data_IF_699574762146
#
_entry.id   IF_699574762146
#
_cell.length_a   1.000
_cell.length_b   1.000
_cell.length_c   1.000
_cell.angle_alpha   90.00
_cell.angle_beta   90.00
_cell.angle_gamma   90.00
#
_symmetry.space_group_name_H-M   'P 1'
#
loop_
_entity.id
_entity.type
_entity.pdbx_description
1 polymer ?
#
# COMPACT_ATOMS: atom_id res chain seq x y z
N UNK A 1 12.71 3.35 8.59
CA UNK A 1 10.74 2.33 8.73
C UNK A 1 11.44 0.96 9.44
N UNK A 2 10.83 0.35 10.25
CA UNK A 2 11.21 -0.78 11.29
C UNK A 2 9.66 -1.95 10.82
N UNK A 3 10.17 -2.27 9.67
CA UNK A 3 8.99 -3.58 9.00
C UNK A 3 8.92 -4.68 10.10
N UNK A 4 9.47 -4.88 10.95
CA UNK A 4 9.32 -6.01 12.12
C UNK A 4 8.28 -5.53 13.09
N UNK A 5 7.93 -4.51 13.05
CA UNK A 5 6.61 -3.65 13.70
C UNK A 5 5.04 -3.89 12.54
N UNK A 6 5.26 -4.61 11.81
CA UNK A 6 3.85 -4.60 11.05
C UNK A 6 3.75 -6.56 11.14
N UNK A 7 2.70 -6.26 10.60
CA UNK A 7 1.91 -7.94 11.03
C UNK A 7 2.77 -8.62 9.47
N UNK A 8 2.53 -10.32 9.57
CA UNK A 8 2.98 -10.62 8.49
C UNK A 8 2.74 -9.70 6.69
N UNK A 9 1.26 -9.50 7.14
CA UNK A 9 0.32 -9.20 5.69
C UNK A 9 0.83 -8.03 5.43
N UNK A 10 0.83 -7.06 6.90
CA UNK A 10 1.53 -5.76 6.10
C UNK A 10 2.68 -5.80 5.70
N UNK A 11 3.75 -6.54 6.08
CA UNK A 11 5.04 -6.55 5.46
C UNK A 11 4.84 -7.39 4.24
N UNK A 12 4.45 -7.97 4.05
CA UNK A 12 3.90 -8.74 2.29
C UNK A 12 3.40 -7.61 1.70
N UNK A 13 2.59 -6.92 2.19
CA UNK A 13 1.61 -5.56 1.21
C UNK A 13 2.97 -4.42 0.78
N UNK A 14 3.56 -4.09 1.72
CA UNK A 14 4.81 -2.91 1.28
C UNK A 14 5.82 -3.83 0.48
N UNK A 15 6.49 -4.85 0.76
CA UNK A 15 7.22 -4.88 -0.73
C UNK A 15 6.29 -5.55 -2.25
N UNK A 16 5.22 -6.27 -1.62
CA UNK A 16 4.59 -6.18 -3.10
C UNK A 16 4.61 -4.63 -3.75
N UNK A 17 3.96 -3.85 -2.91
CA UNK A 17 3.85 -2.28 -3.20
C UNK A 17 4.87 -1.79 -3.86
N UNK A 18 6.18 -2.25 -3.90
CA UNK A 18 7.57 -1.61 -3.93
C UNK A 18 7.75 -2.30 -5.50
N UNK A 19 7.13 -3.74 -5.34
CA UNK A 19 7.42 -4.24 -6.86
C UNK A 19 6.42 -3.48 -8.03
N UNK A 20 5.06 -3.38 -7.29
CA UNK A 20 4.47 -2.76 -8.08
C UNK A 20 4.82 -1.37 -8.99
N UNK A 21 5.60 -0.66 -7.99
CA UNK A 21 5.79 0.42 -8.28
C UNK A 21 6.97 0.48 -9.54
N UNK A 22 8.32 -0.49 -9.36
CA UNK A 22 9.08 -0.56 -9.96
C UNK A 22 8.17 -1.29 -11.58
N UNK A 23 7.31 -1.97 -11.45
CA UNK A 23 6.52 -2.70 -12.90
C UNK A 23 5.80 -1.43 -13.31
N UNK A 24 5.48 -0.90 -12.96
CA UNK A 24 4.47 0.49 -13.76
C UNK A 24 6.09 1.14 -13.93
N UNK A 25 6.99 1.71 -13.90
CA UNK A 25 8.51 2.24 -13.90
C UNK A 25 7.99 3.67 -13.01
N UNK A 26 7.68 3.43 -12.24
CA UNK A 26 7.52 4.77 -10.93
C UNK A 26 8.20 5.31 -10.68
N UNK A 27 9.06 6.56 -9.93
CA UNK A 27 10.49 7.15 -9.26
C UNK A 27 10.06 6.47 -8.22
N UNK A 28 8.98 6.45 -7.34
CA UNK A 28 8.26 6.40 -5.90
C UNK A 28 7.60 4.97 -5.58
N UNK A 29 7.69 4.66 -4.75
CA UNK A 29 6.81 3.83 -3.88
C UNK A 29 5.32 4.52 -3.34
N UNK A 30 4.41 5.35 -4.01
CA UNK A 30 3.12 5.97 -3.26
C UNK A 30 2.07 5.37 -2.62
N UNK A 31 1.16 6.27 -1.90
CA UNK A 31 0.02 5.07 -0.90
C UNK A 31 -0.76 4.76 -2.11
N UNK A 32 -0.92 4.77 -3.04
CA UNK A 32 -1.40 4.01 -4.42
C UNK A 32 -1.56 2.75 -4.55
N UNK A 33 -0.16 2.24 -4.45
CA UNK A 33 0.61 1.17 -4.82
C UNK A 33 0.43 0.21 -3.63
N UNK A 34 0.32 0.93 -2.32
CA UNK A 34 0.09 0.00 -1.16
C UNK A 34 -1.92 0.06 -1.09
N UNK A 35 -2.21 0.34 -1.50
CA UNK A 35 -3.74 0.41 -1.51
C UNK A 35 -4.46 -0.93 -2.35
N UNK A 36 -3.40 -0.30 -3.88
CA UNK A 36 -3.81 -1.28 -4.89
C UNK A 36 -3.74 -2.62 -4.27
N UNK A 37 -2.34 -3.29 -3.54
CA UNK A 37 -1.88 -4.55 -3.33
C UNK A 37 -2.98 -4.76 -1.92
N UNK A 38 -3.54 -3.81 -0.76
CA UNK A 38 -4.32 -4.10 -0.08
C UNK A 38 -5.77 -4.86 -0.63
N UNK A 39 -6.30 -4.00 -1.25
CA UNK A 39 -7.33 -3.95 -1.96
C UNK A 39 -7.36 -5.44 -2.56
N UNK A 40 -6.26 -5.75 -3.17
CA UNK A 40 -6.30 -7.14 -4.14
C UNK A 40 -5.46 -8.57 -3.09
N UNK A 41 -5.08 -8.33 -1.91
CA UNK A 41 -4.31 -9.16 -1.16
C UNK A 41 -5.26 -10.51 -0.80
N UNK A 42 -4.85 -11.42 -1.16
CA UNK A 42 -5.63 -12.63 -0.81
C UNK A 42 -5.57 -13.29 0.83
N UNK A 43 -6.35 -13.28 1.42
CA UNK A 43 -6.33 -14.07 2.75
C UNK A 43 -6.11 -12.71 3.66
N UNK A 44 -6.37 -11.28 2.75
CA UNK A 44 -6.08 -9.94 3.95
C UNK A 44 -7.16 -9.72 4.51
N UNK A 45 -7.57 -9.21 4.80
CA UNK A 45 -8.59 -7.93 6.04
C UNK A 45 -9.09 -7.23 5.23
N UNK A 46 -8.62 -6.49 4.40
CA UNK A 46 -8.76 -5.18 3.41
C UNK A 46 -10.21 -5.53 2.95
N UNK A 47 -10.13 -6.35 1.75
CA UNK A 47 -11.30 -7.42 1.04
C UNK A 47 -12.38 -7.23 1.40
N UNK A 48 -11.92 -8.28 2.92
CA UNK A 48 -13.47 -8.43 3.23
C UNK A 48 -14.26 -7.55 3.85
N UNK A 49 -13.55 -6.59 4.64
CA UNK A 49 -13.78 -5.15 5.08
C UNK A 49 -14.41 -4.14 3.96
N UNK A 50 -13.94 -4.27 2.94
CA UNK A 50 -14.67 -3.42 1.79
C UNK A 50 -16.02 -4.09 1.40
N UNK A 51 -15.78 -5.46 1.57
CA UNK A 51 -17.03 -6.05 1.01
C UNK A 51 -18.43 -6.00 2.33
N UNK A 52 -17.74 -6.08 3.61
CA UNK A 52 -18.66 -5.83 4.90
C UNK A 52 -19.16 -4.13 4.95
N UNK A 53 -18.71 -2.70 4.56
CA UNK A 53 -19.23 -1.79 4.54
C UNK A 53 -19.73 -1.27 3.24
N UNK A 54 -20.34 -2.33 2.21
CA UNK A 54 -20.70 -2.39 1.01
C UNK A 54 -20.18 -1.72 -0.22
N UNK A 55 -18.73 -1.37 0.26
CA UNK A 55 -17.56 -0.96 -1.22
C UNK A 55 -17.85 -1.28 -1.85
N UNK A 56 -17.84 -0.80 -3.50
CA UNK A 56 -17.61 -1.18 -4.46
C UNK A 56 -16.30 -1.87 -5.06
N UNK A 57 -15.99 -2.65 -4.66
CA UNK A 57 -14.61 -3.05 -4.88
C UNK A 57 -13.97 -3.13 -6.61
N UNK A 58 -15.03 -3.29 -7.46
CA UNK A 58 -14.53 -3.34 -8.51
C UNK A 58 -14.50 -1.52 -9.12
N UNK A 59 -14.98 -0.54 -8.91
CA UNK A 59 -15.03 0.54 -9.17
C UNK A 59 -14.47 1.34 -8.14
N UNK A 60 -13.14 0.79 -7.08
CA UNK A 60 -12.41 1.21 -6.45
C UNK A 60 -11.16 0.82 -7.22
N UNK A 61 -10.91 -0.46 -7.42
CA UNK A 61 -9.92 -1.07 -8.44
C UNK A 61 -9.67 -0.22 -9.42
N UNK A 62 -10.84 -0.02 -10.07
CA UNK A 62 -10.55 0.62 -11.51
C UNK A 62 -10.41 2.39 -11.30
N UNK A 63 -10.51 2.82 -9.88
CA UNK A 63 -10.23 4.15 -9.65
C UNK A 63 -8.40 4.28 -9.43
N UNK A 64 -8.18 3.39 -8.42
CA UNK A 64 -6.54 3.05 -8.16
C UNK A 64 -6.06 2.87 -9.52
N UNK A 65 -6.67 1.83 -10.38
CA UNK A 65 -5.53 1.69 -11.62
C UNK A 65 -5.63 2.99 -12.91
N UNK A 66 -6.67 3.91 -12.53
CA UNK A 66 -6.72 5.32 -13.52
C UNK A 66 -5.56 6.03 -12.50
N UNK A 67 -5.00 6.37 -10.90
CA UNK A 67 -4.61 7.10 -10.24
C UNK A 67 -2.80 6.46 -10.66
N UNK A 68 -2.98 5.07 -10.34
CA UNK A 68 -1.80 4.65 -10.99
C UNK A 68 -1.18 4.95 -12.51
N UNK A 69 -1.87 4.74 -13.31
CA UNK A 69 -1.67 4.96 -14.80
C UNK A 69 -1.60 5.97 -15.35
N UNK A 70 -1.85 7.06 -14.50
CA UNK A 70 -1.45 9.11 -14.52
C UNK A 70 -0.54 8.83 -13.98
N UNK A 71 0.14 8.36 -13.31
CA UNK A 71 1.42 8.80 -12.35
C UNK A 71 2.63 8.94 -13.46
N UNK A 72 3.57 9.91 -13.58
CA UNK A 72 5.04 9.95 -13.70
C UNK A 72 5.45 9.07 -13.89
N UNK A 73 5.95 8.33 -15.16
CA UNK A 73 7.17 7.08 -15.21
C UNK A 73 8.81 7.85 -15.83
N UNK A 74 9.21 7.42 -15.20
CA UNK A 74 10.60 7.61 -14.41
C UNK A 74 11.35 6.43 -15.83
N UNK A 75 12.35 6.99 -16.52
CA UNK A 75 12.96 6.73 -17.29
C UNK A 75 14.82 6.22 -16.98
N UNK A 76 15.33 5.25 -16.74
CA UNK A 76 16.43 4.68 -16.74
C UNK A 76 16.68 3.84 -15.89
N UNK A 77 17.70 2.57 -16.25
CA UNK A 77 17.84 1.14 -15.60
C UNK A 77 18.55 0.81 -14.58
N UNK A 78 18.37 2.46 -13.53
CA UNK A 78 19.28 2.45 -12.34
C UNK A 78 18.82 3.36 -11.28
N UNK A 79 17.63 3.56 -11.59
CA UNK A 79 16.57 4.30 -10.17
C UNK A 79 16.05 3.20 -9.43
N UNK A 80 16.51 3.20 -7.65
CA UNK A 80 16.22 2.63 -6.66
C UNK A 80 14.72 3.02 -6.51
N UNK A 81 13.95 2.43 -6.90
CA UNK A 81 12.46 3.22 -6.40
C UNK A 81 12.39 2.77 -4.87
N UNK A 82 12.77 3.91 -4.37
CA UNK A 82 12.45 4.61 -3.13
C UNK A 82 10.88 4.32 -2.29
N UNK A 83 10.61 4.63 -1.09
CA UNK A 83 9.26 5.67 -0.51
C UNK A 83 8.90 6.96 -0.68
N UNK A 84 8.27 6.92 -1.35
CA UNK A 84 7.52 8.70 -0.73
C UNK A 84 7.25 9.07 0.18
N UNK A 85 7.54 10.54 0.11
CA UNK A 85 6.56 10.97 1.76
C UNK A 85 5.80 10.63 2.42
N UNK A 86 5.05 10.72 1.13
CA UNK A 86 3.15 10.48 1.19
C UNK A 86 3.35 9.49 2.12
N UNK A 87 3.72 8.32 1.20
CA UNK A 87 3.40 6.79 1.70
C UNK A 87 4.52 6.39 3.22
N UNK A 88 5.28 7.21 3.33
CA UNK A 88 6.38 7.30 4.84
C UNK A 88 5.15 7.98 5.71
N UNK A 89 4.30 9.07 5.62
CA UNK A 89 3.71 9.58 6.10
C UNK A 89 2.24 8.83 6.69
N UNK A 90 2.11 8.21 5.95
CA UNK A 90 0.69 7.13 5.90
C UNK A 90 1.14 5.92 6.94
N UNK A 91 2.95 5.82 6.77
CA UNK A 91 2.92 4.05 7.67
C UNK A 91 2.88 4.39 8.98
N UNK A 92 3.40 5.91 9.07
CA UNK A 92 3.80 6.59 10.59
C UNK A 92 2.42 6.70 11.27
N UNK A 93 1.70 7.31 10.19
CA UNK A 93 0.09 7.75 10.37
C UNK A 93 -1.06 5.64 11.21
N UNK A 94 -0.45 5.42 10.48
CA UNK A 94 -0.79 3.47 10.50
C UNK A 94 -0.11 3.30 12.33
N UNK A 95 0.95 3.39 12.33
CA UNK A 95 1.27 3.16 13.41
C UNK A 95 1.23 3.70 14.83
N UNK A 96 0.55 5.29 14.68
CA UNK A 96 -0.21 5.81 15.81
C UNK A 96 -1.03 5.45 16.12
N UNK A 97 -1.84 5.14 14.94
CA UNK A 97 -3.53 4.12 15.15
C UNK A 97 -3.34 3.08 15.88
N UNK A 98 -2.05 2.05 15.93
CA UNK A 98 -2.02 0.27 16.32
C UNK A 98 -1.47 0.61 17.84
N UNK A 99 -0.96 2.26 18.12
CA UNK A 99 -0.14 2.33 19.49
C UNK A 99 -1.49 2.78 20.39
N UNK A 100 -2.62 3.41 19.87
CA UNK A 100 -3.55 4.28 20.52
C UNK A 100 -4.51 3.43 20.50
N UNK A 101 -4.27 2.27 20.16
CA UNK A 101 -5.15 0.76 20.15
C UNK A 101 -4.73 0.10 20.71
N UNK A 102 -3.79 0.10 21.43
CA UNK A 102 -2.83 -0.86 22.13
C UNK A 102 -2.39 -2.13 21.44
N UNK A 103 -2.45 -2.12 19.66
CA UNK A 103 -2.07 -3.36 19.03
C UNK A 103 -0.22 -3.48 19.15
N UNK A 104 0.09 -4.50 18.93
CA UNK A 104 1.63 -4.61 19.23
C UNK A 104 2.30 -4.84 18.10
N UNK A 105 1.29 -5.18 16.85
CA UNK A 105 2.04 -4.42 15.28
C UNK A 105 0.97 -3.99 14.29
N UNK A 106 1.22 -3.23 13.33
CA UNK A 106 0.75 -2.79 12.61
C UNK A 106 0.14 -3.59 11.57
N UNK A 107 -1.56 -3.64 11.46
CA UNK A 107 -2.12 -4.97 10.83
C UNK A 107 -2.33 -4.16 9.55
N UNK A 108 -3.13 -4.53 8.91
CA UNK A 108 -3.25 -3.84 7.48
C UNK A 108 -4.67 -3.32 7.44
N UNK A 109 -5.51 -3.07 8.14
CA UNK A 109 -6.89 -2.34 8.15
C UNK A 109 -6.77 -1.16 8.53
#
# INVERSE_FOLDING_TARGET
>A
MRLDKFTQKAQEAVIEAQQLAQDYNHPAVEPEHLLKVLVNQEGGVVPSLLGHIGADAQMLNQSIDQALASMPRATGSAMQTGMSRNLADTLEEAKAIADNMKDEYVSTE
#
